data_IF_468942572871
#
_entry.id   IF_468942572871
#
_cell.length_a   1.000
_cell.length_b   1.000
_cell.length_c   1.000
_cell.angle_alpha   90.00
_cell.angle_beta   90.00
_cell.angle_gamma   90.00
#
_symmetry.space_group_name_H-M   'P 1'
#
loop_
_entity.id
_entity.type
_entity.pdbx_description
1 polymer ?
#
# COMPACT_ATOMS: atom_id res chain seq x y z
N UNK A 1 3.35 -20.39 9.53
CA UNK A 1 4.54 -19.68 9.83
C UNK A 1 4.67 -18.54 9.74
N UNK A 2 5.21 -17.48 10.48
CA UNK A 2 5.01 -15.92 11.21
C UNK A 2 5.90 -15.31 10.50
N UNK A 3 5.21 -14.26 9.34
CA UNK A 3 5.14 -13.28 8.96
C UNK A 3 5.49 -11.93 9.89
N UNK A 4 6.67 -12.13 10.14
CA UNK A 4 7.36 -10.97 11.55
C UNK A 4 7.72 -9.83 10.02
N UNK A 5 7.14 -9.05 10.71
CA UNK A 5 7.26 -7.35 9.99
C UNK A 5 8.60 -7.24 10.06
N UNK A 6 9.47 -6.73 9.20
CA UNK A 6 10.51 -5.69 9.21
C UNK A 6 10.24 -4.75 10.00
N UNK A 7 11.52 -4.34 11.30
CA UNK A 7 11.51 -3.55 12.07
C UNK A 7 12.10 -2.37 11.30
N UNK A 8 11.89 -1.60 11.49
CA UNK A 8 12.52 -0.16 11.41
C UNK A 8 14.22 0.16 11.02
N UNK A 9 14.59 -0.49 12.01
CA UNK A 9 16.01 -0.14 11.91
C UNK A 9 16.33 -1.20 10.34
N UNK A 10 15.92 -3.02 10.02
CA UNK A 10 16.04 -3.17 9.48
C UNK A 10 15.90 -2.50 7.78
N UNK A 11 14.51 -1.96 7.97
CA UNK A 11 14.33 -1.29 6.68
C UNK A 11 15.32 -0.41 6.20
N UNK A 12 15.67 0.85 7.30
CA UNK A 12 17.23 1.06 7.29
C UNK A 12 18.13 0.90 6.53
N UNK A 13 18.32 -0.21 7.38
CA UNK A 13 19.80 -1.18 6.92
C UNK A 13 19.31 -2.00 5.21
N UNK A 14 18.21 -2.10 4.49
CA UNK A 14 18.04 -2.68 3.31
C UNK A 14 17.92 -1.52 2.48
N UNK A 15 17.42 -0.21 2.75
CA UNK A 15 17.83 1.09 2.30
C UNK A 15 19.19 1.01 1.50
N UNK A 16 20.13 1.18 2.44
CA UNK A 16 21.34 1.13 2.36
C UNK A 16 21.89 -0.34 1.40
N UNK A 17 21.45 -1.24 1.55
CA UNK A 17 22.06 -2.30 0.66
C UNK A 17 21.45 -2.09 -0.78
N UNK A 18 20.00 -1.83 -1.04
CA UNK A 18 19.76 -1.50 -2.22
C UNK A 18 20.51 -0.37 -3.01
N UNK A 19 21.29 0.56 -2.50
CA UNK A 19 22.18 1.09 -3.33
C UNK A 19 23.35 0.75 -3.66
N UNK A 20 23.72 -0.41 -2.61
CA UNK A 20 24.89 -1.13 -3.49
C UNK A 20 24.53 -2.20 -5.00
N UNK A 21 25.44 -1.58 -5.55
CA UNK A 21 24.59 -2.34 -7.11
C UNK A 21 25.17 -3.64 -7.57
N UNK A 22 26.36 -4.14 -6.37
CA UNK A 22 26.52 -5.42 -6.03
C UNK A 22 26.01 -6.25 -5.95
N UNK A 23 25.30 -6.14 -4.60
CA UNK A 23 24.47 -6.75 -3.92
C UNK A 23 22.95 -7.36 -4.50
N UNK A 24 23.13 -8.70 -4.57
CA UNK A 24 21.99 -9.72 -5.52
C UNK A 24 20.54 -9.57 -4.14
N UNK A 25 19.73 -9.91 -4.95
CA UNK A 25 18.46 -10.46 -3.66
C UNK A 25 18.79 -11.35 -2.74
N UNK A 26 19.66 -12.67 -3.12
CA UNK A 26 19.61 -13.76 -2.01
C UNK A 26 20.81 -13.69 -1.17
N UNK A 27 21.60 -12.59 -1.30
CA UNK A 27 22.61 -12.01 -0.71
C UNK A 27 22.08 -11.01 0.35
N UNK A 28 21.20 -10.42 0.22
CA UNK A 28 20.23 -9.33 1.66
C UNK A 28 19.87 -10.16 1.57
N UNK A 29 19.02 -11.24 1.35
CA UNK A 29 17.94 -12.25 2.20
C UNK A 29 19.23 -12.81 3.43
N UNK A 30 19.97 -13.14 2.70
CA UNK A 30 20.89 -14.57 3.79
C UNK A 30 21.09 -13.57 4.67
N UNK A 31 21.76 -12.03 4.84
CA UNK A 31 22.26 -10.67 5.64
C UNK A 31 21.52 -10.68 6.38
N UNK A 32 19.80 -10.47 5.90
CA UNK A 32 18.66 -9.90 6.62
C UNK A 32 18.03 -10.83 7.43
N UNK A 33 18.41 -12.41 7.13
CA UNK A 33 17.85 -13.25 7.72
C UNK A 33 15.78 -13.71 7.54
N UNK A 34 15.95 -13.05 6.27
CA UNK A 34 14.70 -12.41 5.51
C UNK A 34 14.56 -13.55 4.20
N UNK A 35 13.13 -13.69 3.99
CA UNK A 35 12.69 -14.38 2.96
C UNK A 35 13.01 -13.54 1.54
N UNK A 36 13.33 -13.94 0.68
CA UNK A 36 13.84 -13.04 -0.57
C UNK A 36 12.59 -12.67 -1.73
N UNK A 37 11.94 -13.64 -1.09
CA UNK A 37 10.57 -12.73 -1.87
C UNK A 37 10.10 -11.98 -1.38
N UNK A 38 10.16 -11.42 0.26
CA UNK A 38 10.12 -10.49 1.17
C UNK A 38 10.91 -9.06 0.64
N UNK A 39 11.93 -9.55 0.31
CA UNK A 39 13.56 -8.90 -0.42
C UNK A 39 12.99 -8.27 -1.86
N UNK A 40 12.45 -9.22 -2.91
CA UNK A 40 12.54 -8.90 -3.84
C UNK A 40 10.97 -7.86 -3.92
N UNK A 41 9.90 -7.73 -3.09
CA UNK A 41 8.78 -7.00 -2.64
C UNK A 41 9.41 -5.65 -2.67
N UNK A 42 9.82 -5.43 -1.74
CA UNK A 42 10.88 -4.32 -0.83
C UNK A 42 11.89 -3.48 -2.22
N UNK A 43 12.38 -4.34 -3.24
CA UNK A 43 13.37 -3.77 -3.73
C UNK A 43 12.35 -2.67 -5.15
N UNK A 44 11.00 -3.42 -5.39
CA UNK A 44 10.37 -2.88 -5.92
C UNK A 44 9.27 -2.29 -5.54
N UNK A 45 9.12 -2.15 -4.31
CA UNK A 45 8.52 -0.74 -3.96
C UNK A 45 9.71 0.34 -3.72
N UNK A 46 10.93 0.25 -3.19
CA UNK A 46 11.78 0.85 -3.43
C UNK A 46 12.33 1.72 -5.03
N UNK A 47 11.93 1.09 -5.86
CA UNK A 47 12.08 1.60 -7.56
C UNK A 47 11.08 2.10 -7.66
N UNK A 48 9.88 1.94 -7.00
CA UNK A 48 8.48 2.73 -7.40
C UNK A 48 9.02 4.03 -6.89
N UNK A 49 8.92 3.89 -5.27
CA UNK A 49 8.46 5.14 -4.48
C UNK A 49 9.52 5.82 -4.32
N UNK A 50 10.72 5.50 -4.22
CA UNK A 50 11.98 5.92 -4.09
C UNK A 50 12.52 5.68 -2.35
N UNK A 51 11.62 4.78 -1.74
CA UNK A 51 11.39 4.75 -0.23
C UNK A 51 11.14 3.63 -0.01
N UNK A 52 11.21 2.95 1.48
CA UNK A 52 10.78 2.11 2.19
C UNK A 52 9.77 2.54 3.36
N UNK A 53 8.20 2.69 3.38
CA UNK A 53 7.89 3.39 4.20
C UNK A 53 7.35 2.20 5.75
N UNK A 54 7.99 2.42 6.51
CA UNK A 54 7.71 1.76 7.75
C UNK A 54 5.97 1.69 7.63
N UNK A 55 5.35 0.02 8.14
CA UNK A 55 4.35 0.23 8.63
C UNK A 55 3.26 1.33 9.01
N UNK A 56 2.36 2.05 8.73
CA UNK A 56 1.96 2.78 9.69
C UNK A 56 1.04 1.97 11.01
N UNK A 57 1.54 2.68 12.49
CA UNK A 57 1.16 2.04 13.23
C UNK A 57 -0.34 2.20 13.11
N UNK A 58 -0.95 1.52 13.71
CA UNK A 58 -2.90 1.40 13.44
C UNK A 58 -2.96 2.96 14.24
N UNK A 59 -3.83 3.35 12.97
CA UNK A 59 -4.24 4.92 13.32
C UNK A 59 -4.85 4.94 14.72
N UNK A 60 -4.07 6.52 15.33
CA UNK A 60 -4.59 6.81 16.49
C UNK A 60 -5.97 6.90 17.21
N UNK A 61 -6.98 6.65 16.24
CA UNK A 61 -8.61 6.68 16.13
C UNK A 61 -8.63 4.63 17.00
N UNK A 62 -8.22 4.50 16.64
CA UNK A 62 -8.25 3.01 17.47
C UNK A 62 -8.20 2.70 18.98
N UNK A 63 -7.21 3.94 19.52
CA UNK A 63 -6.64 3.90 20.82
C UNK A 63 -7.60 4.51 21.49
N UNK A 64 -8.54 5.47 20.98
CA UNK A 64 -9.49 6.33 21.37
C UNK A 64 -10.44 5.91 22.25
N UNK A 65 -10.76 4.46 21.33
CA UNK A 65 -12.20 3.75 22.28
C UNK A 65 -10.96 2.61 23.18
N UNK A 66 -11.49 3.10 24.26
CA UNK A 66 -11.06 2.29 25.26
C UNK A 66 -12.07 1.16 25.54
N UNK A 67 -11.93 0.08 26.23
CA UNK A 67 -12.76 -1.14 26.05
C UNK A 67 -13.95 -0.56 27.24
N UNK A 68 -13.90 0.10 28.15
CA UNK A 68 -15.09 0.35 29.13
C UNK A 68 -15.99 1.28 28.35
N UNK A 69 -15.66 1.60 26.73
CA UNK A 69 -16.61 2.80 26.19
C UNK A 69 -17.23 1.48 25.51
N UNK A 70 -16.51 0.86 24.97
CA UNK A 70 -17.08 -0.23 24.14
C UNK A 70 -18.03 -1.33 25.02
N UNK A 71 -18.30 -1.58 26.68
CA UNK A 71 -18.65 -2.44 26.92
C UNK A 71 -20.40 -1.52 27.18
N UNK A 72 -20.59 -0.26 27.35
CA UNK A 72 -21.75 0.84 27.65
C UNK A 72 -22.65 0.58 26.38
N UNK A 73 -21.37 0.76 24.92
CA UNK A 73 -21.79 1.09 23.47
C UNK A 73 -22.35 -0.63 23.35
N UNK A 74 -22.21 -1.47 24.16
CA UNK A 74 -22.77 -2.85 23.77
C UNK A 74 -23.93 -2.70 24.79
N UNK A 75 -24.21 -2.46 25.70
CA UNK A 75 -25.28 -2.40 26.95
C UNK A 75 -26.36 -1.37 26.31
N UNK A 76 -25.88 -0.18 25.96
CA UNK A 76 -26.74 0.60 24.93
C UNK A 76 -28.05 -0.29 23.95
N UNK A 77 -26.75 -0.72 22.86
CA UNK A 77 -27.30 -1.36 21.66
C UNK A 77 -28.43 -2.98 22.40
N UNK A 78 -28.13 -3.35 22.58
CA UNK A 78 -29.32 -4.11 23.58
C UNK A 78 -30.91 -3.51 23.61
N UNK A 79 -30.74 -2.32 24.14
CA UNK A 79 -31.91 -1.49 24.23
C UNK A 79 -32.17 -1.03 22.81
N UNK A 80 -31.12 -0.76 21.98
CA UNK A 80 -31.60 0.15 20.73
C UNK A 80 -30.38 -0.56 19.70
N UNK A 81 -31.71 -2.20 18.97
CA UNK A 81 -31.03 -2.90 18.34
C UNK A 81 -30.70 -2.35 17.19
N UNK A 82 -31.86 -1.66 16.68
CA UNK A 82 -32.06 -0.72 15.56
C UNK A 82 -30.74 -0.07 15.26
N UNK A 83 -30.15 0.81 16.01
CA UNK A 83 -29.20 1.57 16.10
C UNK A 83 -28.30 1.94 15.32
N UNK A 84 -28.13 2.61 14.38
CA UNK A 84 -27.54 2.62 13.01
C UNK A 84 -25.41 3.20 13.59
N UNK A 85 -24.58 2.90 12.80
CA UNK A 85 -23.27 3.39 13.16
C UNK A 85 -23.33 4.77 13.33
N UNK A 86 -24.11 5.94 12.88
CA UNK A 86 -23.89 7.37 13.09
C UNK A 86 -24.19 7.59 14.32
N UNK A 87 -25.49 6.89 14.88
CA UNK A 87 -26.00 7.07 16.28
C UNK A 87 -24.71 6.44 17.38
N UNK A 88 -24.66 5.27 16.72
CA UNK A 88 -23.35 5.15 17.67
C UNK A 88 -22.37 5.58 18.44
N UNK A 89 -22.46 6.55 16.93
CA UNK A 89 -20.87 7.51 17.11
C UNK A 89 -21.45 9.25 17.58
N UNK A 90 -23.08 9.27 17.53
CA UNK A 90 -23.52 10.45 18.68
C UNK A 90 -23.35 9.77 20.25
N UNK A 91 -23.95 8.62 20.16
CA UNK A 91 -23.54 8.37 21.71
C UNK A 91 -22.49 8.46 22.54
N UNK A 92 -21.25 8.42 21.49
CA UNK A 92 -20.16 8.40 22.33
C UNK A 92 -19.98 9.50 22.04
N UNK A 93 -20.23 10.47 21.30
CA UNK A 93 -19.52 12.02 21.72
C UNK A 93 -20.50 12.43 22.63
N UNK A 94 -21.70 12.44 22.71
CA UNK A 94 -22.50 13.13 24.24
C UNK A 94 -22.45 12.21 25.51
N UNK A 95 -21.97 11.28 25.63
CA UNK A 95 -22.01 10.38 26.75
C UNK A 95 -20.51 10.40 27.51
N UNK A 96 -19.34 10.42 26.26
CA UNK A 96 -18.11 10.15 26.65
C UNK A 96 -17.08 11.72 26.43
N UNK A 97 -17.62 12.33 25.36
CA UNK A 97 -16.91 13.07 24.51
C UNK A 97 -15.84 12.42 23.86
N UNK A 98 -16.05 11.59 23.07
CA UNK A 98 -14.97 11.08 22.19
C UNK A 98 -15.47 10.75 21.02
N UNK A 99 -15.01 11.65 20.38
CA UNK A 99 -14.98 11.50 18.51
C UNK A 99 -13.88 10.28 17.75
N UNK A 100 -14.61 9.45 17.57
CA UNK A 100 -14.32 8.05 16.96
C UNK A 100 -14.91 7.54 15.53
N UNK A 101 -14.13 7.57 14.54
CA UNK A 101 -14.67 6.92 13.43
C UNK A 101 -15.89 6.31 13.28
N UNK A 102 -17.07 5.86 12.28
CA UNK A 102 -18.01 5.14 12.10
C UNK A 102 -16.97 3.69 11.81
N UNK A 103 -15.89 3.52 10.58
CA UNK A 103 -15.27 2.48 10.62
C UNK A 103 -14.55 1.90 11.61
N UNK A 104 -13.96 2.58 12.60
CA UNK A 104 -13.23 2.08 14.25
C UNK A 104 -14.37 1.73 14.81
N UNK A 105 -15.81 2.17 15.28
CA UNK A 105 -17.02 1.46 15.94
C UNK A 105 -17.02 0.31 15.28
N UNK A 106 -17.59 0.17 13.83
CA UNK A 106 -18.11 -0.99 13.39
C UNK A 106 -17.06 -2.19 13.39
N UNK A 107 -15.47 -2.13 13.70
CA UNK A 107 -14.49 -2.75 13.25
C UNK A 107 -14.68 -3.72 15.05
N UNK A 108 -14.67 -2.39 15.83
CA UNK A 108 -14.47 -2.84 17.39
C UNK A 108 -15.90 -3.60 17.67
N UNK A 109 -16.91 -3.21 17.52
CA UNK A 109 -18.05 -3.88 17.90
C UNK A 109 -18.14 -5.36 17.08
N UNK A 110 -17.94 -5.56 15.58
CA UNK A 110 -17.97 -6.69 14.82
C UNK A 110 -16.80 -8.04 15.86
N UNK A 111 -15.75 -6.87 16.33
CA UNK A 111 -14.85 -8.17 16.74
C UNK A 111 -15.42 -8.49 18.40
N UNK A 112 -16.04 -7.59 19.41
CA UNK A 112 -16.79 -7.84 20.61
C UNK A 112 -17.81 -8.79 20.20
N UNK A 113 -18.66 -8.72 19.44
CA UNK A 113 -20.34 -9.44 18.73
C UNK A 113 -20.27 -10.42 17.94
N UNK A 114 -19.69 -10.17 17.12
CA UNK A 114 -19.29 -10.83 15.59
C UNK A 114 -20.66 -10.73 14.61
N UNK A 115 -21.54 -9.68 15.07
CA UNK A 115 -22.73 -9.10 14.16
C UNK A 115 -22.30 -8.13 13.63
N UNK A 116 -22.39 -7.84 12.23
CA UNK A 116 -22.34 -6.61 11.28
C UNK A 116 -23.26 -5.87 11.26
N UNK A 117 -23.30 -4.72 11.59
CA UNK A 117 -24.12 -3.43 11.88
C UNK A 117 -24.65 -2.45 10.33
N UNK A 118 -25.28 -1.80 10.02
CA UNK A 118 -25.60 -1.19 9.08
C UNK A 118 -25.07 0.18 8.90
N UNK A 119 -24.27 1.00 8.29
CA UNK A 119 -24.04 1.73 7.69
C UNK A 119 -25.04 3.06 7.72
N UNK A 120 -24.95 3.95 8.39
CA UNK A 120 -25.92 5.52 7.94
C UNK A 120 -26.16 5.52 6.36
N UNK A 121 -26.67 5.21 5.50
CA UNK A 121 -26.98 5.63 3.87
C UNK A 121 -26.82 6.81 4.02
N UNK A 122 -25.35 7.19 4.24
CA UNK A 122 -25.19 8.77 3.20
C UNK A 122 -23.76 8.58 1.92
N UNK A 123 -24.88 7.56 1.16
CA UNK A 123 -24.30 7.06 -0.61
C UNK A 123 -25.14 7.70 -1.27
N UNK A 124 -25.52 8.94 -1.25
CA UNK A 124 -26.41 9.81 -2.58
C UNK A 124 -25.62 11.03 -2.74
N UNK A 125 -24.75 11.65 -3.42
CA UNK A 125 -25.02 11.50 -4.90
C UNK A 125 -23.42 10.72 -5.43
N UNK A 126 -23.19 9.92 -6.17
CA UNK A 126 -22.52 10.05 -7.27
C UNK A 126 -22.96 10.04 -8.93
N UNK A 127 -22.60 11.48 -8.95
CA UNK A 127 -23.60 11.64 -10.43
C UNK A 127 -22.87 10.89 -11.22
N UNK A 128 -23.74 10.29 -12.05
CA UNK A 128 -23.47 9.61 -12.82
C UNK A 128 -22.31 10.70 -14.47
N UNK A 129 -21.42 10.63 -14.12
CA UNK A 129 -20.23 11.44 -15.05
C UNK A 129 -21.11 10.57 -16.67
N UNK A 130 -21.43 12.08 -16.98
CA UNK A 130 -21.10 12.21 -18.69
C UNK A 130 -20.91 11.59 -19.91
N UNK A 131 -22.60 10.70 -20.12
CA UNK A 131 -22.65 9.83 -21.60
C UNK A 131 -23.10 11.13 -22.30
N UNK A 132 -21.94 11.45 -23.51
CA UNK A 132 -22.61 12.47 -24.17
C UNK A 132 -23.30 12.13 -25.15
N UNK A 133 -24.35 12.48 -25.73
CA UNK A 133 -25.13 12.62 -27.40
C UNK A 133 -24.41 12.24 -28.53
N UNK A 134 -24.89 11.46 -29.03
CA UNK A 134 -24.82 11.18 -30.18
C UNK A 134 -26.39 10.83 -30.76
N UNK A 135 -27.37 11.02 -30.99
CA UNK A 135 -28.32 11.46 -31.74
C UNK A 135 -27.63 11.09 -33.26
N UNK A 136 -27.93 10.17 -33.90
CA UNK A 136 -28.22 10.02 -35.64
C UNK A 136 -28.89 8.62 -35.85
N UNK A 137 -30.02 9.03 -36.86
CA UNK A 137 -31.02 8.26 -37.38
C UNK A 137 -31.11 6.85 -38.26
N UNK A 138 -32.06 6.32 -38.04
CA UNK A 138 -32.03 4.92 -38.68
C UNK A 138 -31.93 5.47 -39.96
N UNK A 139 -32.23 4.81 -41.42
CA UNK A 139 -33.24 3.66 -41.33
C UNK A 139 -33.30 2.19 -42.03
N UNK A 140 -34.48 1.34 -41.64
CA UNK A 140 -34.98 0.37 -42.77
C UNK A 140 -34.24 -0.24 -43.88
N UNK A 141 -34.76 -1.33 -43.27
CA UNK A 141 -34.12 -2.76 -43.46
C UNK A 141 -35.59 -3.35 -44.40
N UNK A 142 -35.56 -3.40 -45.67
CA UNK A 142 -36.36 -4.27 -46.16
C UNK A 142 -36.15 -5.34 -46.27
N UNK A 143 -37.32 -6.47 -46.01
CA UNK A 143 -37.28 -8.02 -46.00
C UNK A 143 -37.23 -8.30 -47.91
N UNK A 144 -36.32 -9.33 -47.46
CA UNK A 144 -36.66 -10.29 -49.24
C UNK A 144 -35.13 -11.08 -49.13
N UNK A 145 -36.10 -12.49 -49.24
CA UNK A 145 -35.59 -13.65 -49.10
C UNK A 145 -34.60 -13.81 -50.63
N UNK A 146 -33.61 -14.73 -50.07
CA UNK A 146 -33.26 -15.96 -50.34
C UNK A 146 -32.50 -16.68 -50.06
N UNK A 147 -32.27 -17.75 -49.83
CA UNK A 147 -31.80 -19.20 -49.42
C UNK A 147 -30.62 -19.77 -50.35
N UNK A 148 -28.95 -19.33 -50.30
CA UNK A 148 -27.81 -20.90 -51.13
C UNK A 148 -27.85 -21.15 -49.82
N UNK A 149 -27.46 -22.04 -49.47
CA UNK A 149 -26.40 -22.85 -48.26
C UNK A 149 -26.12 -23.88 -49.69
N UNK A 150 -24.81 -24.87 -49.24
CA UNK A 150 -23.65 -24.66 -48.85
C UNK A 150 -22.80 -24.71 -49.43
N UNK A 151 -20.76 -24.74 -49.12
CA UNK A 151 -19.90 -25.58 -49.25
C UNK A 151 -18.34 -24.53 -49.31
N UNK A 152 -17.60 -25.45 -48.64
CA UNK A 152 -16.21 -25.73 -49.52
C UNK A 152 -14.99 -24.20 -49.47
N UNK A 153 -14.39 -24.12 -48.09
CA UNK A 153 -12.84 -24.23 -48.58
C UNK A 153 -11.82 -24.23 -47.25
N UNK A 154 -11.80 -25.17 -46.69
CA UNK A 154 -10.14 -25.10 -45.87
C UNK A 154 -9.34 -24.42 -46.84
N UNK A 155 -8.30 -23.70 -45.85
CA UNK A 155 -7.33 -23.41 -46.48
C UNK A 155 -7.00 -22.21 -45.43
N UNK A 156 -5.93 -22.92 -43.87
CA UNK A 156 -4.44 -23.15 -44.30
C UNK A 156 -3.64 -22.16 -44.08
N UNK A 157 -3.85 -21.12 -42.94
CA UNK A 157 -2.68 -20.45 -42.84
C UNK A 157 -1.82 -20.43 -41.40
N UNK A 158 -0.84 -20.88 -41.31
CA UNK A 158 0.56 -21.22 -40.03
C UNK A 158 1.74 -20.11 -41.59
N UNK A 159 1.74 -18.83 -40.55
CA UNK A 159 3.90 -18.62 -40.80
C UNK A 159 3.99 -18.27 -39.25
N UNK A 160 5.08 -19.09 -38.83
CA UNK A 160 5.83 -18.36 -37.61
C UNK A 160 7.04 -17.75 -38.50
N UNK A 161 7.23 -16.51 -37.23
CA UNK A 161 8.74 -15.81 -37.70
C UNK A 161 8.90 -14.48 -38.39
N UNK A 162 9.14 -13.58 -37.20
CA UNK A 162 9.85 -12.00 -37.32
C UNK A 162 10.15 -11.92 -36.05
N UNK A 163 11.21 -11.29 -35.57
CA UNK A 163 12.31 -10.98 -35.81
C UNK A 163 13.65 -10.89 -34.93
N UNK A 164 14.97 -11.49 -34.91
CA UNK A 164 15.88 -10.57 -34.57
C UNK A 164 16.27 -9.51 -34.75
N UNK A 165 16.07 -8.70 -33.14
CA UNK A 165 16.57 -7.47 -33.23
C UNK A 165 18.10 -7.19 -32.46
N UNK A 166 18.95 -7.41 -33.64
CA UNK A 166 20.84 -7.00 -33.20
C UNK A 166 20.35 -5.44 -32.36
N UNK A 167 21.34 -5.43 -31.12
CA UNK A 167 21.51 -3.85 -30.70
C UNK A 167 23.29 -3.86 -30.55
N UNK A 168 23.74 -2.39 -30.97
CA UNK A 168 25.04 -2.77 -31.31
C UNK A 168 26.00 -2.94 -30.02
N UNK A 169 27.42 -2.95 -30.00
CA UNK A 169 28.31 -2.90 -29.51
C UNK A 169 29.42 -1.46 -29.52
N UNK A 170 29.38 -1.12 -28.31
CA UNK A 170 30.57 0.05 -28.28
C UNK A 170 30.57 1.17 -27.37
N UNK A 171 31.76 1.56 -26.70
CA UNK A 171 32.16 2.52 -25.42
C UNK A 171 32.92 2.30 -24.33
N UNK A 172 34.13 2.62 -24.61
CA UNK A 172 35.37 2.54 -23.71
C UNK A 172 35.17 3.23 -22.59
N UNK A 173 36.66 2.32 -21.72
CA UNK A 173 36.69 2.78 -20.13
C UNK A 173 37.08 4.33 -20.31
N UNK A 174 36.12 4.92 -19.38
CA UNK A 174 37.00 6.36 -18.73
C UNK A 174 37.72 5.78 -17.40
N UNK A 175 39.44 6.53 -17.35
CA UNK A 175 40.18 6.39 -16.48
C UNK A 175 39.79 7.73 -15.27
N UNK A 176 40.39 7.87 -14.45
CA UNK A 176 40.84 9.06 -12.99
C UNK A 176 39.51 9.52 -12.61
N UNK A 177 39.15 9.75 -11.31
CA UNK A 177 40.79 9.85 -10.30
C UNK A 177 40.36 9.36 -9.01
N UNK A 178 41.37 8.77 -8.52
CA UNK A 178 41.10 8.49 -7.16
C UNK A 178 41.27 9.54 -6.28
N UNK A 179 40.17 10.18 -5.26
CA UNK A 179 40.48 10.87 -3.91
C UNK A 179 41.54 9.70 -2.88
N UNK A 180 42.31 11.51 -2.63
CA UNK A 180 43.58 10.79 -1.71
C UNK A 180 42.76 10.19 -0.11
N UNK A 181 43.52 9.16 0.57
CA UNK A 181 43.31 9.13 1.86
C UNK A 181 43.37 10.32 2.96
N UNK A 182 42.21 10.76 3.85
CA UNK A 182 42.40 11.18 4.60
C UNK A 182 42.88 10.63 6.00
N UNK A 183 44.36 11.29 6.26
CA UNK A 183 44.85 10.42 7.74
C UNK A 183 44.37 10.55 8.78
N UNK A 184 43.75 9.55 9.54
CA UNK A 184 43.32 9.82 11.10
C UNK A 184 44.73 9.72 11.77
N UNK A 185 45.02 11.54 12.10
CA UNK A 185 45.41 11.25 13.71
C UNK A 185 44.96 12.86 13.70
N UNK A 186 45.44 12.97 15.30
CA UNK A 186 45.22 14.73 15.57
C UNK A 186 43.55 15.30 16.21
N UNK A 187 43.03 14.67 17.31
CA UNK A 187 42.65 15.53 18.49
C UNK A 187 42.61 14.95 19.23
N UNK A 188 43.42 14.10 20.36
CA UNK A 188 43.46 13.74 21.69
C UNK A 188 43.97 14.98 22.39
N UNK A 189 43.87 15.51 23.32
CA UNK A 189 43.97 16.26 24.21
C UNK A 189 42.66 17.25 24.37
N UNK A 190 42.54 17.89 25.40
CA UNK A 190 42.56 17.85 26.67
C UNK A 190 41.00 18.23 27.79
N UNK A 191 41.36 18.20 28.95
CA UNK A 191 40.69 18.85 30.02
C UNK A 191 39.70 18.90 30.64
N UNK A 192 39.39 18.24 31.77
CA UNK A 192 38.41 18.41 33.04
C UNK A 192 37.46 19.44 33.30
N UNK A 193 36.61 18.55 34.29
CA UNK A 193 36.19 19.81 34.58
C UNK A 193 36.38 20.59 35.86
N UNK A 194 36.16 22.24 35.33
CA UNK A 194 35.90 23.13 36.72
C UNK A 194 34.90 23.08 37.53
N UNK A 195 34.95 23.05 39.27
CA UNK A 195 33.71 23.51 39.56
C UNK A 195 33.14 24.94 39.65
N UNK A 196 32.22 24.82 40.25
CA UNK A 196 32.04 25.91 41.58
C UNK A 196 30.78 26.75 41.08
N UNK A 197 30.02 26.98 42.14
CA UNK A 197 29.44 28.41 42.91
C UNK A 197 27.82 28.24 42.74
N UNK A 198 27.46 27.84 43.79
CA UNK A 198 26.87 28.14 45.08
C UNK A 198 26.61 30.25 44.81
N UNK A 199 25.55 30.41 44.49
CA UNK A 199 24.64 31.18 45.71
C UNK A 199 23.10 30.68 45.68
#
# INVERSE_FOLDING_TARGET
>A
MTGRPLNGFQLDILKRLFQVPKLTTPDIAFILQVRDRTIQRRRDEFKTTGDLRKKKAVGKNAEKLKPEYLEKLIEWLETHDEAQLDECQEFLRQEFEVDISTATISRRLKKATGKKRPHGGKRAHRAPLFEGMASTTSPTRPDGAEAVDPALSQVGYRPDQVAAGSYPQAGAPTQRMEPAPTNIQQLVHSSTPDSQGIV
#
